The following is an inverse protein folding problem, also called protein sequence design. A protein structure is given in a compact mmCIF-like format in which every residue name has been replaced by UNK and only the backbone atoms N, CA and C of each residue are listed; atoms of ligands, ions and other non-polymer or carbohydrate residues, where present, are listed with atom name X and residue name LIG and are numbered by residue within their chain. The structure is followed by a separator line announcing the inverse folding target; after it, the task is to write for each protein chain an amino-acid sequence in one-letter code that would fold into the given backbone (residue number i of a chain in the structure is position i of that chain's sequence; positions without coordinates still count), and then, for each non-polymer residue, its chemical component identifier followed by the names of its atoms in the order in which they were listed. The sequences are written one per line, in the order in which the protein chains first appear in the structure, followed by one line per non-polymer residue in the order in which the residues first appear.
data_IF_614129566837
#
_entry.id   IF_614129566837
#
_cell.length_a   1.000
_cell.length_b   1.000
_cell.length_c   1.000
_cell.angle_alpha   90.00
_cell.angle_beta   90.00
_cell.angle_gamma   90.00
#
_symmetry.space_group_name_H-M   'P 1'
#
loop_
_entity.id
_entity.type
_entity.pdbx_description
1 polymer ?
#
# COMPACT_ATOMS: atom_id res chain seq x y z
N UNK A 1 7.62 52.71 40.69
CA UNK A 1 7.42 53.64 40.05
C UNK A 1 8.08 52.88 38.63
N UNK A 2 7.75 53.14 37.80
CA UNK A 2 7.85 52.97 36.12
C UNK A 2 7.78 51.26 35.49
N UNK A 3 6.49 50.96 35.05
CA UNK A 3 6.24 50.24 34.22
C UNK A 3 6.78 50.69 32.80
N UNK A 4 7.41 49.81 31.75
CA UNK A 4 7.33 49.84 30.52
C UNK A 4 6.76 48.72 30.43
N UNK A 5 4.75 48.59 29.83
CA UNK A 5 4.61 49.23 27.92
C UNK A 5 5.28 47.63 26.87
N UNK A 6 3.92 47.00 26.78
CA UNK A 6 3.27 46.11 25.94
C UNK A 6 4.37 46.37 24.67
N UNK A 7 4.83 45.30 23.94
CA UNK A 7 4.21 45.06 22.49
C UNK A 7 3.93 43.47 22.19
N UNK A 8 2.25 43.60 21.90
CA UNK A 8 1.89 42.33 21.70
C UNK A 8 2.30 42.12 20.31
N UNK A 9 2.97 41.58 19.47
CA UNK A 9 3.54 41.35 18.02
C UNK A 9 2.26 39.96 18.24
N UNK A 10 1.47 41.06 16.67
CA UNK A 10 -0.03 40.32 16.61
C UNK A 10 1.18 39.66 15.24
N UNK A 11 1.19 38.22 15.25
CA UNK A 11 1.14 37.43 13.93
C UNK A 11 0.52 37.47 12.56
N UNK A 12 0.64 38.42 11.41
CA UNK A 12 -0.47 38.39 10.85
C UNK A 12 -0.24 36.97 9.94
N UNK A 13 -1.04 36.52 10.07
CA UNK A 13 -0.97 35.43 8.88
C UNK A 13 -1.25 35.84 7.31
N UNK A 14 -0.67 36.14 6.58
CA UNK A 14 -0.72 36.46 5.44
C UNK A 14 -1.09 35.47 4.55
N UNK A 15 -2.47 35.35 4.26
CA UNK A 15 -3.02 34.12 3.27
C UNK A 15 -2.03 34.19 1.88
N UNK A 16 -0.80 33.85 1.78
CA UNK A 16 -0.80 33.37 0.23
C UNK A 16 -2.03 33.28 -0.62
N UNK A 17 -3.05 33.71 -0.96
CA UNK A 17 -3.61 33.43 -2.22
C UNK A 17 -2.95 33.57 -3.35
N UNK A 18 -2.16 32.69 -3.81
CA UNK A 18 -1.37 32.86 -5.24
C UNK A 18 -2.31 31.86 -6.19
N UNK A 19 -2.76 32.69 -6.45
CA UNK A 19 -3.88 31.91 -7.67
C UNK A 19 -2.39 31.59 -9.04
N UNK A 20 -2.23 30.19 -9.23
CA UNK A 20 -0.89 30.50 -9.97
C UNK A 20 -2.03 29.87 -11.23
N UNK A 21 -1.27 30.14 -12.44
CA UNK A 21 -2.40 29.97 -13.62
C UNK A 21 -2.31 28.74 -13.80
N UNK A 22 -4.19 27.74 -14.01
CA UNK A 22 -3.71 26.34 -14.29
C UNK A 22 -3.21 25.97 -15.65
N UNK A 23 -2.17 25.33 -15.37
CA UNK A 23 -2.02 24.67 -16.50
C UNK A 23 -2.98 23.32 -16.16
N UNK A 24 -3.95 23.19 -17.57
CA UNK A 24 -4.64 22.29 -17.75
C UNK A 24 -3.71 21.57 -18.54
N UNK A 25 -2.97 20.54 -17.96
CA UNK A 25 -2.54 19.29 -18.45
C UNK A 25 -3.31 18.65 -19.42
N UNK A 26 -3.05 18.21 -20.29
CA UNK A 26 -3.79 17.34 -21.51
C UNK A 26 -4.26 16.00 -20.56
N UNK A 27 -5.27 15.43 -20.95
CA UNK A 27 -5.21 13.83 -20.10
C UNK A 27 -4.18 12.90 -20.64
N UNK A 28 -3.34 12.42 -19.64
CA UNK A 28 -2.72 11.72 -20.20
C UNK A 28 -3.36 10.19 -20.44
N UNK A 29 -2.92 9.99 -22.26
CA UNK A 29 -3.21 8.63 -22.66
C UNK A 29 -3.98 7.71 -21.56
N UNK A 30 -4.51 6.82 -21.51
CA UNK A 30 -5.09 5.32 -20.73
C UNK A 30 -3.71 4.46 -21.08
N UNK A 31 -2.76 4.77 -20.04
CA UNK A 31 -1.36 3.42 -20.37
C UNK A 31 -2.67 2.10 -20.47
N UNK A 32 -2.23 1.17 -21.17
CA UNK A 32 -2.62 -0.01 -20.96
C UNK A 32 -3.16 -0.87 -19.79
N UNK A 33 -3.99 -0.81 -18.82
CA UNK A 33 -4.50 -1.63 -17.63
C UNK A 33 -2.91 -2.87 -17.25
N UNK A 34 -2.01 -2.14 -16.45
CA UNK A 34 -0.93 -3.87 -16.23
C UNK A 34 -1.82 -4.75 -15.85
N UNK A 35 -1.67 -6.19 -16.22
CA UNK A 35 -2.19 -7.27 -15.17
C UNK A 35 -0.83 -7.57 -13.95
N UNK A 36 -1.42 -6.41 -12.82
CA UNK A 36 -0.31 -6.91 -11.67
C UNK A 36 -0.18 -8.12 -11.56
N UNK A 37 -1.65 -9.30 -11.38
CA UNK A 37 -1.11 -10.29 -11.00
C UNK A 37 0.02 -10.80 -11.84
N UNK A 38 -0.02 -10.66 -12.86
CA UNK A 38 1.00 -11.14 -13.74
C UNK A 38 2.46 -11.04 -13.50
N UNK A 39 2.34 -9.53 -13.33
CA UNK A 39 3.55 -9.11 -12.75
C UNK A 39 4.11 -9.56 -11.54
N UNK A 40 3.45 -9.82 -10.49
CA UNK A 40 3.38 -10.00 -9.38
C UNK A 40 4.14 -12.10 -9.33
N UNK A 41 3.18 -12.91 -10.39
CA UNK A 41 4.17 -14.16 -10.58
C UNK A 41 4.95 -14.08 -10.63
N UNK A 42 5.66 -13.27 -12.09
CA UNK A 42 6.99 -13.05 -12.75
C UNK A 42 8.29 -13.06 -11.55
N UNK A 43 7.41 -12.15 -10.48
CA UNK A 43 9.03 -11.39 -9.57
C UNK A 43 9.67 -12.72 -8.63
N UNK A 44 10.71 -12.68 -8.48
CA UNK A 44 11.77 -13.21 -7.43
C UNK A 44 11.51 -13.08 -6.54
N UNK A 45 10.94 -14.32 -5.80
CA UNK A 45 10.52 -14.90 -4.25
C UNK A 45 10.98 -13.86 -3.48
N UNK A 46 12.04 -13.41 -3.43
CA UNK A 46 12.48 -12.20 -1.73
C UNK A 46 11.46 -10.90 -2.30
N UNK A 47 11.34 -10.61 -3.72
CA UNK A 47 10.44 -9.36 -3.92
C UNK A 47 8.89 -9.68 -4.43
N UNK A 48 8.55 -11.16 -4.68
CA UNK A 48 6.91 -11.25 -4.69
C UNK A 48 6.94 -11.10 -2.88
N UNK A 49 7.70 -12.00 -2.11
CA UNK A 49 7.19 -12.14 -0.66
C UNK A 49 7.37 -10.78 -0.01
N UNK A 50 8.22 -9.44 -0.48
CA UNK A 50 7.83 -8.45 0.17
C UNK A 50 5.89 -7.53 -0.52
N UNK A 51 5.98 -7.92 -1.63
CA UNK A 51 4.55 -7.80 -2.09
C UNK A 51 3.61 -8.16 -1.39
N UNK A 52 3.91 -9.84 -0.84
CA UNK A 52 2.81 -10.49 -0.29
C UNK A 52 2.49 -9.84 1.31
N UNK A 53 3.94 -9.38 1.79
CA UNK A 53 3.71 -8.84 3.04
C UNK A 53 3.08 -7.84 3.09
N UNK A 54 3.40 -6.72 2.22
CA UNK A 54 3.07 -5.47 2.29
C UNK A 54 1.20 -5.61 1.66
N UNK A 55 0.84 -6.49 1.22
CA UNK A 55 -0.86 -6.92 1.39
C UNK A 55 -1.47 -7.53 3.01
N UNK A 56 -0.74 -7.91 3.44
CA UNK A 56 -1.15 -8.79 4.91
C UNK A 56 -0.99 -7.92 5.82
N UNK A 57 0.29 -6.61 5.80
CA UNK A 57 -0.25 -5.41 6.35
C UNK A 57 -1.05 -4.32 6.42
N UNK A 58 -1.51 -4.03 4.96
CA UNK A 58 -2.57 -3.30 4.41
C UNK A 58 -3.53 -3.98 4.94
N UNK A 59 -3.53 -5.18 4.92
CA UNK A 59 -4.81 -6.22 5.58
C UNK A 59 -4.86 -5.54 7.25
N UNK A 60 -4.20 -5.08 8.02
CA UNK A 60 -4.21 -5.07 9.13
C UNK A 60 -4.01 -6.10 10.17
N UNK A 61 -3.38 -7.48 9.29
CA UNK A 61 -2.97 -8.50 9.94
C UNK A 61 -1.36 -8.67 10.70
N UNK A 62 -1.28 -9.23 11.60
CA UNK A 62 0.29 -9.03 11.95
C UNK A 62 1.10 -9.87 10.74
N UNK A 63 2.21 -9.61 10.60
CA UNK A 63 2.69 -10.15 10.46
C UNK A 63 4.25 -9.15 10.08
N UNK A 64 5.21 -9.98 10.63
CA UNK A 64 6.52 -8.98 10.50
C UNK A 64 8.03 -9.41 9.50
N UNK A 65 7.47 -10.43 8.79
CA UNK A 65 8.08 -10.72 7.13
C UNK A 65 7.54 -11.86 6.78
N UNK A 66 7.34 -12.13 5.46
CA UNK A 66 7.12 -13.63 4.61
C UNK A 66 8.31 -14.36 4.41
N UNK A 67 8.66 -15.30 5.13
CA UNK A 67 9.69 -16.29 5.13
C UNK A 67 9.69 -17.27 3.66
N UNK A 68 8.37 -17.60 3.42
CA UNK A 68 8.20 -18.73 2.45
C UNK A 68 6.56 -17.90 1.20
N UNK A 69 6.41 -18.08 0.38
CA UNK A 69 5.35 -18.13 -0.69
C UNK A 69 5.06 -19.09 -1.71
N UNK A 70 3.81 -19.74 -1.54
CA UNK A 70 3.84 -20.48 -2.39
C UNK A 70 2.76 -20.18 -3.51
N UNK A 71 2.39 -20.87 -4.79
CA UNK A 71 1.23 -20.65 -5.39
C UNK A 71 0.32 -21.46 -5.23
N UNK A 72 -0.84 -21.32 -4.88
CA UNK A 72 -2.24 -22.03 -4.45
C UNK A 72 -2.52 -22.17 -6.12
N UNK A 73 -2.68 -23.28 -6.76
CA UNK A 73 -2.95 -23.95 -8.35
C UNK A 73 -4.60 -23.24 -8.01
N UNK A 74 -5.06 -22.61 -8.81
CA UNK A 74 -6.42 -21.82 -9.18
C UNK A 74 -6.55 -21.50 -10.55
N UNK A 75 -7.38 -21.80 -11.24
CA UNK A 75 -7.18 -21.46 -12.89
C UNK A 75 -8.14 -20.43 -12.53
N UNK A 76 -7.31 -19.39 -13.50
CA UNK A 76 -8.67 -18.29 -13.49
C UNK A 76 -7.30 -16.78 -13.35
N UNK A 77 -7.30 -15.89 -13.93
CA UNK A 77 -6.80 -14.15 -14.01
C UNK A 77 -6.14 -13.60 -13.47
N UNK A 78 -6.12 -14.36 -11.46
CA UNK A 78 -5.83 -14.38 -10.40
C UNK A 78 -4.81 -14.89 -9.92
N UNK A 79 -3.48 -14.24 -9.09
CA UNK A 79 -2.85 -15.06 -8.40
C UNK A 79 -2.83 -15.09 -7.02
N UNK A 80 -3.21 -16.63 -6.58
CA UNK A 80 -3.37 -17.01 -5.45
C UNK A 80 -2.22 -17.54 -4.65
N UNK A 81 -1.58 -16.98 -3.64
CA UNK A 81 -0.48 -16.90 -2.55
C UNK A 81 -0.89 -17.55 -1.55
N UNK A 82 -0.20 -18.62 -0.65
CA UNK A 82 0.27 -18.98 0.80
C UNK A 82 1.34 -18.16 1.01
N UNK A 83 1.22 -17.31 1.59
CA UNK A 83 2.18 -16.20 2.48
C UNK A 83 2.70 -17.18 3.75
N UNK A 84 4.00 -17.51 4.37
CA UNK A 84 4.10 -18.10 5.32
C UNK A 84 4.87 -16.86 5.90
N UNK A 85 4.28 -16.65 7.24
CA UNK A 85 4.84 -15.37 8.02
C UNK A 85 5.90 -16.08 8.74
N UNK A 86 7.39 -15.10 8.94
CA UNK A 86 8.04 -15.18 9.97
C UNK A 86 7.52 -15.86 11.75
N UNK A 87 6.49 -15.44 11.97
CA UNK A 87 5.81 -15.64 13.25
C UNK A 87 5.39 -17.47 13.36
N UNK A 88 5.27 -17.77 12.04
CA UNK A 88 4.19 -18.89 11.77
C UNK A 88 3.04 -18.97 11.56
N UNK A 89 2.45 -18.07 11.41
CA UNK A 89 0.85 -17.63 11.38
C UNK A 89 1.35 -17.94 9.50
N UNK A 90 0.27 -17.65 8.60
CA UNK A 90 -0.04 -18.24 7.20
C UNK A 90 -1.46 -17.80 6.69
N UNK A 91 -1.28 -16.52 5.56
CA UNK A 91 -2.45 -16.10 4.76
C UNK A 91 -2.52 -16.66 3.23
N UNK A 92 -3.57 -16.61 3.23
CA UNK A 92 -3.97 -16.63 1.58
C UNK A 92 -3.96 -15.13 1.03
N UNK A 93 -2.90 -14.89 -0.12
CA UNK A 93 -3.59 -13.36 -0.65
C UNK A 93 -3.78 -13.63 -2.21
N UNK A 94 -4.77 -13.06 -2.07
CA UNK A 94 -5.40 -13.04 -4.03
C UNK A 94 -4.99 -11.75 -4.30
N UNK A 95 -3.98 -11.36 -5.32
CA UNK A 95 -3.54 -10.40 -6.37
C UNK A 95 -4.58 -10.24 -7.54
N UNK A 96 -5.03 -9.67 -7.59
CA UNK A 96 -5.79 -9.26 -8.94
C UNK A 96 -5.04 -8.33 -9.77
N UNK A 97 -6.15 -8.22 -11.29
CA UNK A 97 -4.87 -7.79 -12.34
C UNK A 97 -4.86 -6.00 -11.98
N UNK A 98 -6.09 -5.71 -11.53
CA UNK A 98 -6.21 -4.51 -10.96
C UNK A 98 -4.46 -3.82 -10.23
N UNK A 99 -4.39 -4.76 -9.03
CA UNK A 99 -3.40 -4.80 -7.57
C UNK A 99 -4.11 -4.75 -6.64
N UNK A 100 -5.26 -4.99 -6.54
CA UNK A 100 -5.76 -5.20 -5.44
C UNK A 100 -5.74 -6.40 -4.82
N UNK A 101 -5.22 -6.58 -3.84
CA UNK A 101 -5.51 -7.29 -3.08
C UNK A 101 -6.53 -7.73 -1.99
N UNK A 102 -6.81 -9.34 -2.14
CA UNK A 102 -7.96 -10.01 -0.99
C UNK A 102 -6.28 -10.95 0.05
N UNK A 103 -6.87 -10.66 1.33
CA UNK A 103 -5.99 -11.41 2.28
C UNK A 103 -7.24 -11.95 3.00
N UNK A 104 -7.23 -13.47 2.99
CA UNK A 104 -8.07 -14.58 3.74
C UNK A 104 -6.99 -15.16 4.72
N UNK A 105 -7.22 -15.14 6.08
CA UNK A 105 -6.80 -15.39 7.59
C UNK A 105 -7.73 -16.62 7.50
N UNK A 106 -6.95 -17.56 8.27
CA UNK A 106 -7.43 -18.64 8.68
C UNK A 106 -7.58 -18.03 10.08
N UNK A 107 -8.57 -17.61 11.15
CA UNK A 107 -8.32 -17.46 13.16
C UNK A 107 -8.21 -19.15 13.08
N UNK A 108 -6.99 -18.66 13.86
CA UNK A 108 -6.15 -19.78 14.52
C UNK A 108 -6.75 -19.57 15.84
N UNK A 109 -7.88 -20.23 16.20
CA UNK A 109 -8.65 -20.33 17.45
C UNK A 109 -7.23 -20.14 18.37
N UNK A 110 -6.76 -19.45 19.29
CA UNK A 110 -5.73 -19.12 20.32
C UNK A 110 -6.62 -19.42 21.71
#
# INVERSE_FOLDING_TARGET
MRMPAIAAASLILTSCDSSAPQNVAAPAPAEPMTNQAAEVVALPEGQRNAVLLRAILDAGLPCQGVSSSEPLTTGGSTADWQARCTDGSTHIVQVKADGTAMVVSRATAR
#
